data_IF_503732132512
#
_entry.id   IF_503732132512
#
_cell.length_a   1.000
_cell.length_b   1.000
_cell.length_c   1.000
_cell.angle_alpha   90.00
_cell.angle_beta   90.00
_cell.angle_gamma   90.00
#
_symmetry.space_group_name_H-M   'P 1'
#
loop_
_entity.id
_entity.type
_entity.pdbx_description
1 polymer ?
#
# COMPACT_ATOMS: atom_id res chain seq x y z
N UNK A 1 7.01 -7.70 11.00
CA UNK A 1 5.70 -8.29 11.59
C UNK A 1 5.49 -7.35 10.19
N UNK A 2 4.74 -8.74 8.83
CA UNK A 2 4.15 -7.51 7.65
C UNK A 2 2.80 -7.33 8.26
N UNK A 3 2.88 -6.50 7.11
CA UNK A 3 1.80 -4.91 7.11
C UNK A 3 -0.02 -5.93 7.16
N UNK A 4 -0.85 -5.52 7.94
CA UNK A 4 -2.54 -6.09 7.01
C UNK A 4 -2.20 -5.98 5.52
N UNK A 5 -3.15 -6.99 4.85
CA UNK A 5 -3.17 -6.43 3.46
C UNK A 5 -4.70 -5.80 3.64
N UNK A 6 -5.12 -5.04 3.01
CA UNK A 6 -5.79 -4.16 2.96
C UNK A 6 -7.26 -4.93 2.45
N UNK A 7 -8.71 -4.98 2.92
CA UNK A 7 -9.66 -5.33 2.53
C UNK A 7 -10.38 -4.64 1.13
N UNK A 8 -10.76 -5.07 -0.16
CA UNK A 8 -11.19 -3.97 -1.38
C UNK A 8 -12.36 -2.79 -0.45
N UNK A 9 -12.11 -1.48 -1.12
CA UNK A 9 -12.38 -0.53 -0.37
C UNK A 9 -12.73 -0.05 1.05
N UNK A 10 -11.47 -0.79 1.70
CA UNK A 10 -11.14 -0.54 2.75
C UNK A 10 -10.44 0.83 2.94
N UNK A 11 -11.00 1.95 3.71
CA UNK A 11 -10.63 3.50 3.55
C UNK A 11 -10.09 3.60 5.06
N UNK A 12 -9.13 4.53 4.34
CA UNK A 12 -8.05 5.19 5.87
C UNK A 12 -8.36 6.80 5.65
N UNK A 13 -8.58 7.72 6.81
CA UNK A 13 -8.58 8.88 6.58
C UNK A 13 -8.07 9.39 7.93
N UNK A 14 -6.77 10.68 7.79
CA UNK A 14 -5.94 11.34 8.90
C UNK A 14 -6.19 12.80 8.72
N UNK A 15 -4.99 13.20 9.54
CA UNK A 15 -4.76 14.91 9.62
C UNK A 15 -3.48 14.85 10.43
N UNK A 16 -2.84 16.01 9.91
CA UNK A 16 -1.63 16.15 10.96
C UNK A 16 -2.08 17.68 11.29
N UNK A 17 -1.38 17.92 12.78
CA UNK A 17 -1.76 19.34 13.25
C UNK A 17 -1.79 20.91 12.53
N UNK A 18 -1.24 20.93 11.39
CA UNK A 18 -0.68 21.75 10.48
C UNK A 18 -2.38 21.96 9.81
N UNK A 19 -3.15 20.94 9.57
CA UNK A 19 -4.77 20.71 9.36
C UNK A 19 -4.57 19.88 7.57
N UNK A 20 -3.24 19.97 7.32
CA UNK A 20 -3.43 18.63 6.18
C UNK A 20 -4.29 17.88 6.88
N UNK A 21 -4.86 16.96 5.37
CA UNK A 21 -5.54 15.65 5.51
C UNK A 21 -4.95 14.80 4.70
N UNK A 22 -5.41 13.24 5.10
CA UNK A 22 -4.95 11.83 4.05
C UNK A 22 -6.43 11.38 3.79
N UNK A 23 -6.58 10.86 2.61
CA UNK A 23 -7.57 9.97 2.17
C UNK A 23 -6.98 9.07 1.76
N UNK A 24 -7.38 7.74 2.17
CA UNK A 24 -6.27 6.07 1.66
C UNK A 24 -7.86 5.71 1.43
N UNK A 25 -8.14 4.91 0.32
CA UNK A 25 -8.87 3.26 -0.15
C UNK A 25 -8.23 2.56 -1.13
N UNK A 26 -8.48 1.44 -0.44
CA UNK A 26 -7.26 -0.05 -1.43
C UNK A 26 -8.69 -0.27 -2.43
N UNK A 27 -8.05 0.33 -4.01
CA UNK A 27 -9.13 0.12 -5.04
C UNK A 27 -8.96 -1.37 -5.79
N UNK A 28 -8.03 -2.18 -5.14
CA UNK A 28 -7.44 -3.31 -5.97
C UNK A 28 -6.91 -4.42 -5.14
N UNK A 29 -7.18 -5.23 -5.13
CA UNK A 29 -6.86 -6.84 -4.64
C UNK A 29 -5.95 -7.75 -5.03
N UNK A 30 -6.06 -7.32 -6.25
CA UNK A 30 -5.18 -8.43 -7.44
C UNK A 30 -4.65 -7.80 -8.78
N UNK A 31 -3.57 -7.21 -8.89
CA UNK A 31 -2.77 -6.87 -7.57
C UNK A 31 -2.72 -5.71 -6.77
N UNK A 32 -2.48 -6.05 -5.59
CA UNK A 32 -3.11 -5.16 -4.54
C UNK A 32 -2.66 -3.48 -4.46
N UNK A 33 -3.78 -2.69 -4.73
CA UNK A 33 -3.11 -1.18 -5.09
C UNK A 33 -4.06 -0.53 -3.92
N UNK A 34 -3.35 0.53 -3.51
CA UNK A 34 -4.21 1.72 -2.35
C UNK A 34 -4.10 2.93 -3.06
N UNK A 35 -4.94 3.58 -3.11
CA UNK A 35 -4.82 4.90 -3.72
C UNK A 35 -4.85 6.12 -2.83
N UNK A 36 -4.37 7.10 -2.65
CA UNK A 36 -3.73 7.95 -1.87
C UNK A 36 -4.21 9.22 -2.13
N UNK A 37 -4.88 10.50 -1.37
CA UNK A 37 -4.67 11.67 -2.00
C UNK A 37 -4.48 12.92 -0.79
N UNK A 38 -3.92 13.30 -0.90
CA UNK A 38 -3.25 14.64 0.52
C UNK A 38 -3.33 15.97 0.15
N UNK A 39 -4.59 16.38 0.75
CA UNK A 39 -4.77 18.21 0.76
C UNK A 39 -4.06 19.26 1.96
N UNK A 40 -3.32 19.86 1.61
CA UNK A 40 -3.37 21.09 2.69
C UNK A 40 -3.87 21.79 3.48
N UNK A 41 -3.55 21.91 4.71
CA UNK A 41 -4.98 23.07 5.05
C UNK A 41 -5.00 24.10 3.92
N UNK A 42 -4.21 25.09 3.30
CA UNK A 42 -4.63 25.89 2.85
C UNK A 42 -4.45 25.81 1.27
N UNK A 43 -4.14 24.95 0.84
CA UNK A 43 -3.95 24.64 -0.78
C UNK A 43 -2.91 24.56 -1.33
N UNK A 44 -1.78 24.99 -0.51
CA UNK A 44 -0.49 25.35 -0.62
C UNK A 44 0.37 24.11 -1.54
N UNK A 45 -0.30 22.93 -1.38
CA UNK A 45 0.02 21.70 -2.60
C UNK A 45 -1.35 20.49 -1.94
N UNK A 46 -1.00 19.76 -3.07
CA UNK A 46 -1.84 18.38 -2.95
C UNK A 46 -0.98 17.40 -3.75
N UNK A 47 -0.91 15.78 -3.22
CA UNK A 47 -0.31 14.98 -3.34
C UNK A 47 -1.43 14.01 -3.63
N UNK A 48 -1.08 13.60 -4.84
CA UNK A 48 -1.92 12.02 -5.56
C UNK A 48 -1.48 10.82 -5.68
N UNK A 49 -2.44 9.73 -5.59
CA UNK A 49 -1.58 8.61 -6.66
C UNK A 49 -1.86 7.22 -6.12
N UNK A 50 -1.31 6.26 -6.04
CA UNK A 50 -1.53 5.35 -6.23
C UNK A 50 -0.36 4.24 -5.26
N UNK A 51 0.16 3.30 -4.80
CA UNK A 51 0.79 2.60 -4.35
C UNK A 51 0.26 1.12 -4.72
N UNK A 52 1.53 0.54 -5.21
CA UNK A 52 1.08 -0.89 -5.28
C UNK A 52 2.39 -1.65 -5.44
N UNK A 53 2.34 -2.84 -4.67
CA UNK A 53 3.29 -3.45 -4.20
C UNK A 53 3.42 -5.12 -4.42
N UNK A 54 4.50 -5.58 -5.18
CA UNK A 54 4.83 -6.75 -5.11
C UNK A 54 6.21 -7.56 -4.67
N UNK A 55 5.84 -8.58 -3.69
CA UNK A 55 6.93 -8.81 -3.48
C UNK A 55 6.97 -10.48 -4.27
N UNK A 56 8.42 -11.18 -4.37
CA UNK A 56 8.65 -12.52 -5.05
C UNK A 56 9.76 -12.27 -4.37
N UNK A 57 9.79 -14.06 -4.15
CA UNK A 57 11.06 -14.99 -3.47
C UNK A 57 11.64 -15.49 -4.67
N UNK A 58 12.63 -14.92 -4.09
CA UNK A 58 14.13 -16.00 -5.16
C UNK A 58 14.54 -17.45 -4.47
N UNK A 59 14.10 -18.47 -5.27
CA UNK A 59 14.14 -19.45 -5.08
C UNK A 59 16.05 -20.08 -5.62
N UNK A 60 16.51 -20.29 -4.65
CA UNK A 60 17.74 -20.48 -4.99
C UNK A 60 17.82 -22.39 -5.28
N UNK A 61 19.10 -22.09 -6.08
CA UNK A 61 18.90 -23.77 -6.72
C UNK A 61 18.61 -25.01 -5.18
N UNK A 62 17.38 -25.43 -5.43
CA UNK A 62 17.40 -26.41 -4.83
C UNK A 62 17.76 -27.98 -5.08
N UNK A 63 18.59 -28.28 -4.45
CA UNK A 63 19.62 -29.47 -4.55
C UNK A 63 19.04 -30.38 -3.65
N UNK A 64 17.57 -30.79 -4.51
CA UNK A 64 16.94 -31.87 -4.16
C UNK A 64 17.82 -33.36 -3.99
N UNK A 65 18.71 -33.75 -3.61
CA UNK A 65 19.14 -35.27 -2.72
C UNK A 65 18.34 -35.48 -1.75
N UNK A 66 17.40 -35.85 -1.64
CA UNK A 66 16.85 -37.02 -1.21
C UNK A 66 16.86 -38.29 -1.74
N UNK A 67 18.12 -38.98 -1.49
CA UNK A 67 18.40 -40.80 -1.80
C UNK A 67 16.88 -41.31 -0.93
N UNK A 68 16.72 -42.01 -1.66
CA UNK A 68 15.35 -43.80 -1.57
C UNK A 68 16.19 -44.24 -0.41
#
# INVERSE_FOLDING_TARGET
RMPFNPLLGETFQGHWPDGTRVFLEQTAIDPPSTAFLVRSAKSRFSFWGNFAFRAQLKVGPTTASIEA
#
